data_IF_393119591732
#
_entry.id   IF_393119591732
#
_cell.length_a   1.000
_cell.length_b   1.000
_cell.length_c   1.000
_cell.angle_alpha   90.00
_cell.angle_beta   90.00
_cell.angle_gamma   90.00
#
_symmetry.space_group_name_H-M   'P 1'
#
loop_
_entity.id
_entity.type
_entity.pdbx_description
1 polymer ?
#
# COMPACT_ATOMS: atom_id res chain seq x y z
N UNK A 1 -11.47 -4.63 12.20
CA UNK A 1 -11.45 -4.22 10.77
C UNK A 1 -10.11 -3.97 10.76
N UNK A 2 -9.14 -3.94 9.76
CA UNK A 2 -7.75 -3.66 9.71
C UNK A 2 -7.36 -1.89 9.21
N UNK A 3 -8.78 -1.61 8.60
CA UNK A 3 -8.49 -0.07 8.40
C UNK A 3 -9.39 1.35 9.12
N UNK A 4 -10.03 0.11 10.43
CA UNK A 4 -10.19 1.23 11.48
C UNK A 4 -9.02 0.65 12.19
N UNK A 5 -8.20 -0.25 12.79
CA UNK A 5 -6.68 -0.02 13.45
C UNK A 5 -5.83 0.81 12.57
N UNK A 6 -6.06 0.64 11.55
CA UNK A 6 -4.69 2.03 10.38
C UNK A 6 -5.69 3.37 11.20
N UNK A 7 -6.77 3.72 10.79
CA UNK A 7 -7.58 4.66 11.08
C UNK A 7 -7.13 5.60 12.61
N UNK A 8 -6.77 4.27 13.76
CA UNK A 8 -6.85 4.79 14.69
C UNK A 8 -5.28 4.91 14.86
N UNK A 9 -4.92 4.33 14.53
CA UNK A 9 -3.01 4.34 14.36
C UNK A 9 -2.66 5.78 13.60
N UNK A 10 -3.53 6.00 12.36
CA UNK A 10 -3.16 7.27 11.67
C UNK A 10 -3.55 9.06 12.32
N UNK A 11 -4.03 8.71 13.08
CA UNK A 11 -4.62 9.70 14.59
C UNK A 11 -3.75 9.87 15.61
N UNK A 12 -3.46 9.27 15.71
CA UNK A 12 -2.11 9.55 16.44
C UNK A 12 -0.71 10.05 16.89
N UNK A 13 -0.99 11.64 16.63
CA UNK A 13 -0.02 12.59 16.40
C UNK A 13 1.74 11.85 16.96
N UNK A 14 1.53 11.14 17.83
CA UNK A 14 3.11 10.40 18.23
C UNK A 14 3.69 9.34 17.72
N UNK A 15 2.73 8.67 16.82
CA UNK A 15 3.18 7.92 15.28
C UNK A 15 3.69 8.48 14.44
N UNK A 16 3.90 9.92 14.44
CA UNK A 16 4.38 10.92 13.16
C UNK A 16 5.35 11.48 13.65
N UNK A 17 5.66 11.89 14.72
CA UNK A 17 7.23 12.39 15.12
C UNK A 17 8.02 11.73 14.51
N UNK A 18 9.16 12.54 14.47
CA UNK A 18 10.35 12.21 13.54
C UNK A 18 10.57 10.75 12.95
N UNK A 19 9.08 10.36 12.05
CA UNK A 19 8.87 9.78 11.22
C UNK A 19 8.96 10.06 10.10
N UNK A 20 10.03 9.72 8.80
CA UNK A 20 10.46 9.71 7.68
C UNK A 20 10.14 8.52 6.99
N UNK A 21 8.98 8.46 6.23
CA UNK A 21 8.45 7.24 5.19
C UNK A 21 9.37 7.97 3.83
N UNK A 22 10.13 6.56 3.43
CA UNK A 22 11.04 6.77 2.26
C UNK A 22 10.35 6.50 0.88
N UNK A 23 9.29 6.38 1.07
CA UNK A 23 8.30 5.93 0.02
C UNK A 23 8.03 4.49 -0.65
N UNK A 24 7.17 4.42 -1.83
CA UNK A 24 7.20 2.87 -2.20
C UNK A 24 7.67 3.18 -3.83
N UNK A 25 8.80 2.13 -3.97
CA UNK A 25 9.52 2.61 -4.80
C UNK A 25 8.66 1.95 -6.33
N UNK A 26 8.23 0.85 -5.99
CA UNK A 26 7.64 -0.53 -6.87
C UNK A 26 6.49 -0.90 -6.84
N UNK A 27 5.56 -1.50 -7.64
CA UNK A 27 4.38 -2.53 -7.53
C UNK A 27 3.65 -3.24 -8.20
N UNK A 28 3.82 -4.45 -7.97
CA UNK A 28 4.28 -5.76 -9.18
C UNK A 28 2.78 -6.46 -8.90
N UNK A 29 2.34 -6.54 -9.65
CA UNK A 29 0.69 -7.45 -9.34
C UNK A 29 1.32 -9.23 -9.88
N UNK A 30 1.48 -9.92 -8.42
CA UNK A 30 1.79 -11.45 -8.32
C UNK A 30 0.62 -12.42 -8.99
N UNK A 31 -0.61 -11.93 -8.14
CA UNK A 31 -1.58 -12.60 -8.39
C UNK A 31 -3.46 -11.91 -7.92
N UNK A 32 -4.75 -12.43 -8.10
CA UNK A 32 -5.81 -12.17 -7.95
C UNK A 32 -5.27 -11.17 -6.71
N UNK A 33 -5.28 -10.11 -6.16
CA UNK A 33 -5.37 -9.41 -5.00
C UNK A 33 -4.23 -9.39 -4.28
N UNK A 34 -2.96 -9.83 -4.85
CA UNK A 34 -1.77 -10.05 -4.15
C UNK A 34 -0.57 -9.36 -5.04
N UNK A 35 -0.07 -8.22 -4.19
CA UNK A 35 0.85 -7.40 -4.43
C UNK A 35 2.26 -7.59 -4.53
N UNK A 36 3.01 -7.59 -5.12
CA UNK A 36 4.61 -7.26 -4.26
C UNK A 36 5.10 -6.05 -4.45
N UNK A 37 5.37 -5.37 -3.25
CA UNK A 37 5.81 -4.02 -2.60
C UNK A 37 6.88 -3.65 -2.21
N UNK A 38 8.02 -2.83 -3.00
CA UNK A 38 9.36 -2.58 -2.90
C UNK A 38 8.87 -1.18 -2.38
N UNK A 39 9.93 -1.16 -1.29
CA UNK A 39 9.97 0.52 -0.71
C UNK A 39 11.38 0.44 -0.50
N UNK A 40 11.83 1.67 -0.52
CA UNK A 40 12.81 2.46 -0.27
C UNK A 40 13.62 2.60 1.64
N UNK A 41 14.21 2.45 1.76
CA UNK A 41 15.30 1.97 2.59
C UNK A 41 16.81 2.64 2.73
N UNK A 42 17.33 3.18 3.76
CA UNK A 42 18.84 4.03 3.67
C UNK A 42 19.96 3.76 2.41
N UNK A 43 19.87 2.13 2.46
CA UNK A 43 21.03 1.58 1.22
C UNK A 43 20.74 0.38 0.92
N UNK A 44 18.92 0.23 0.76
CA UNK A 44 18.52 -1.43 -0.26
C UNK A 44 17.15 -0.71 -0.14
N UNK A 45 16.25 -2.05 -0.02
CA UNK A 45 14.90 -2.04 -0.75
C UNK A 45 14.54 -3.03 0.65
N UNK A 46 13.20 -2.66 1.09
CA UNK A 46 12.56 -3.86 1.64
C UNK A 46 11.53 -4.38 0.38
N UNK A 47 11.21 -5.49 0.79
CA UNK A 47 10.28 -6.44 -0.75
C UNK A 47 9.21 -6.97 0.19
N UNK A 48 8.18 -6.99 0.16
CA UNK A 48 6.60 -7.83 0.75
C UNK A 48 5.78 -8.13 -0.38
N UNK A 49 5.11 -9.19 -0.19
CA UNK A 49 3.78 -9.55 -0.60
C UNK A 49 2.60 -9.40 0.36
N UNK A 50 1.96 -8.80 -0.01
CA UNK A 50 0.38 -8.15 0.40
C UNK A 50 -0.60 -8.67 0.16
N UNK A 51 -1.74 -8.99 0.65
CA UNK A 51 -3.01 -9.63 0.69
C UNK A 51 -4.06 -8.45 1.01
N UNK A 52 -4.18 -7.91 -0.66
CA UNK A 52 -5.34 -7.01 -0.52
C UNK A 52 -7.09 -7.52 -0.35
N UNK A 53 -7.26 -8.63 -0.93
CA UNK A 53 -8.10 -9.38 -0.60
C UNK A 53 -9.28 -8.57 1.09
N UNK A 54 -8.90 -8.94 1.85
CA UNK A 54 -9.37 -9.03 3.23
C UNK A 54 -9.33 -7.06 3.42
N UNK A 55 -8.57 -6.33 2.57
CA UNK A 55 -8.50 -4.92 2.56
C UNK A 55 -9.42 -4.43 1.94
N UNK A 56 -9.69 -4.53 0.55
CA UNK A 56 -10.82 -3.97 -0.10
C UNK A 56 -11.92 -5.04 -0.53
N UNK A 57 -12.29 -6.20 -0.32
CA UNK A 57 -13.50 -6.78 -0.53
C UNK A 57 -14.06 -7.37 0.65
N UNK A 58 -13.37 -7.79 1.42
CA UNK A 58 -13.91 -8.33 3.17
C UNK A 58 -14.20 -6.91 4.07
N UNK A 59 -13.60 -6.47 3.92
CA UNK A 59 -13.92 -4.81 4.88
C UNK A 59 -14.08 -4.13 3.47
N UNK A 60 -14.97 -2.91 4.08
CA UNK A 60 -15.54 -1.77 3.17
C UNK A 60 -14.45 -0.28 3.90
N UNK A 61 -13.30 -0.95 3.19
CA UNK A 61 -12.50 0.80 3.20
C UNK A 61 -13.30 2.10 2.66
N UNK A 62 -14.06 2.06 1.87
CA UNK A 62 -14.79 2.99 2.07
C UNK A 62 -15.23 3.13 -0.14
N UNK A 63 -16.17 3.73 -0.50
CA UNK A 63 -16.69 3.76 -2.23
C UNK A 63 -15.26 4.25 -2.65
N UNK A 64 -14.21 4.75 -2.68
CA UNK A 64 -13.18 5.25 -3.46
C UNK A 64 -12.83 3.81 -3.43
N UNK A 65 -12.29 2.31 -3.41
CA UNK A 65 -11.95 1.41 -3.60
C UNK A 65 -13.12 0.43 -4.39
N UNK A 66 -14.47 0.66 -4.67
CA UNK A 66 -15.00 -0.27 -4.82
C UNK A 66 -14.81 -0.46 -6.54
N UNK A 67 -14.33 0.30 -7.36
CA UNK A 67 -13.45 -0.32 -8.78
C UNK A 67 -12.32 -1.03 -8.76
N UNK A 68 -11.66 -1.19 -7.47
CA UNK A 68 -10.44 -2.19 -7.25
C UNK A 68 -11.17 -3.88 -7.48
N UNK A 69 -12.43 -3.62 -7.27
CA UNK A 69 -13.36 -5.00 -6.94
C UNK A 69 -13.16 -5.83 -8.38
N UNK A 70 -12.93 -4.81 -8.94
CA UNK A 70 -12.62 -5.54 -10.48
C UNK A 70 -11.17 -6.12 -10.69
N UNK A 71 -10.62 -7.43 -10.64
CA UNK A 71 -9.45 -7.99 -10.68
C UNK A 71 -8.30 -7.31 -12.08
N UNK A 72 -9.30 -7.04 -13.38
CA UNK A 72 -8.83 -6.07 -14.25
C UNK A 72 -8.02 -4.76 -13.85
N UNK A 73 -8.75 -3.79 -13.17
CA UNK A 73 -8.97 -2.56 -12.57
C UNK A 73 -7.69 -2.79 -11.67
N UNK A 74 -7.66 -3.85 -10.64
CA UNK A 74 -6.32 -4.13 -9.40
C UNK A 74 -5.43 -4.24 -10.51
N UNK A 75 -5.06 -4.90 -11.50
CA UNK A 75 -3.88 -5.52 -11.79
C UNK A 75 -3.13 -4.19 -12.21
N UNK A 76 -3.50 -2.94 -13.00
CA UNK A 76 -2.93 -1.95 -13.65
C UNK A 76 -2.86 -0.83 -12.40
N UNK A 77 -2.23 -1.43 -11.26
CA UNK A 77 -1.36 -0.92 -9.95
C UNK A 77 0.04 -0.63 -10.44
N UNK A 78 0.28 0.74 -10.06
CA UNK A 78 1.40 1.09 -9.80
C UNK A 78 2.20 1.69 -8.52
N UNK A 79 3.61 1.44 -8.52
CA UNK A 79 4.08 2.42 -7.36
C UNK A 79 5.21 3.37 -7.70
N UNK A 80 4.93 4.32 -7.52
CA UNK A 80 5.56 5.57 -7.96
C UNK A 80 5.38 6.69 -6.63
N UNK A 81 6.32 6.34 -5.84
CA UNK A 81 6.55 7.09 -4.17
C UNK A 81 4.93 6.72 -3.36
N UNK A 82 3.73 6.49 -4.09
CA UNK A 82 2.45 6.18 -3.51
C UNK A 82 2.32 4.70 -4.47
N UNK A 83 1.14 4.15 -3.83
CA UNK A 83 0.29 2.60 -4.58
C UNK A 83 -0.69 3.91 -5.05
N UNK A 84 -0.50 3.40 -6.31
CA UNK A 84 -1.64 4.02 -7.15
C UNK A 84 -2.23 3.02 -8.96
N UNK A 85 -3.70 3.54 -8.60
CA UNK A 85 -4.33 2.86 -9.91
C UNK A 85 -4.97 4.11 -10.49
N UNK A 86 -4.27 4.61 -11.52
CA UNK A 86 -4.41 5.56 -12.53
C UNK A 86 -5.80 5.58 -13.20
N UNK A 87 -6.26 6.39 -13.52
CA UNK A 87 -7.88 6.74 -14.31
C UNK A 87 -7.68 5.27 -15.38
N UNK A 88 -8.65 4.31 -15.59
CA UNK A 88 -8.61 3.26 -16.80
C UNK A 88 -8.87 3.76 -17.69
N UNK A 89 -9.83 4.68 -18.01
CA UNK A 89 -9.87 5.57 -19.32
C UNK A 89 -9.20 6.38 -19.89
N UNK A 90 -8.40 7.02 -19.26
CA UNK A 90 -7.27 8.34 -19.46
C UNK A 90 -5.89 7.73 -19.23
N UNK A 91 -5.83 7.11 -18.69
CA UNK A 91 -4.51 6.52 -17.78
C UNK A 91 -3.71 7.69 -16.90
N UNK A 92 -4.35 8.49 -16.94
CA UNK A 92 -3.26 9.53 -15.69
C UNK A 92 -3.95 9.85 -14.16
N UNK A 93 -3.61 10.50 -13.84
CA UNK A 93 -4.03 11.28 -12.19
C UNK A 93 -5.72 11.63 -12.24
N UNK A 94 -6.51 11.42 -11.78
CA UNK A 94 -7.78 12.29 -11.81
C UNK A 94 -8.42 11.94 -10.50
N UNK A 95 -9.88 12.36 -10.69
CA UNK A 95 -11.17 12.03 -9.49
C UNK A 95 -11.56 10.37 -9.59
N UNK A 96 -11.04 9.76 -10.71
CA UNK A 96 -11.33 8.42 -10.97
C UNK A 96 -10.33 7.39 -10.48
N UNK A 97 -8.84 8.31 -9.98
CA UNK A 97 -7.93 7.38 -9.53
C UNK A 97 -7.55 7.25 -8.37
N UNK A 98 -7.58 5.91 -7.65
CA UNK A 98 -7.34 5.80 -6.21
C UNK A 98 -5.64 5.33 -5.80
N UNK A 99 -5.95 5.65 -4.98
CA UNK A 99 -4.08 5.71 -4.23
C UNK A 99 -4.24 5.65 -3.01
N UNK A 100 -2.78 5.45 -2.06
CA UNK A 100 -2.95 4.95 -0.55
C UNK A 100 -1.17 5.58 -1.06
N UNK A 101 -1.49 6.60 0.38
CA UNK A 101 -0.32 6.69 0.83
C UNK A 101 0.96 5.87 1.44
N UNK A 102 2.35 5.96 1.24
CA UNK A 102 3.19 4.72 1.19
C UNK A 102 3.25 4.21 3.04
N UNK A 103 2.94 5.01 3.95
CA UNK A 103 3.02 5.20 5.08
C UNK A 103 1.79 4.17 5.42
N UNK A 104 0.44 3.90 4.86
CA UNK A 104 -0.66 3.37 4.81
C UNK A 104 -0.36 1.85 4.16
N UNK A 105 0.15 1.68 3.10
CA UNK A 105 0.79 0.22 3.02
C UNK A 105 1.64 -0.13 3.58
N UNK A 106 2.93 0.44 4.00
CA UNK A 106 4.23 -0.25 4.74
C UNK A 106 3.18 -0.87 6.14
N UNK A 107 2.33 0.42 6.92
CA UNK A 107 1.58 -0.26 7.75
C UNK A 107 0.85 -1.58 8.26
N UNK A 108 0.09 -1.80 6.92
CA UNK A 108 -0.34 -3.26 5.98
C UNK A 108 0.77 -4.28 5.98
N UNK A 109 1.39 -3.62 5.30
CA UNK A 109 2.59 -4.70 5.14
C UNK A 109 3.54 -5.19 6.32
N UNK A 110 3.60 -4.13 7.24
CA UNK A 110 4.38 -5.03 8.32
C UNK A 110 3.90 -5.61 9.71
N UNK A 111 2.18 -5.37 9.33
CA UNK A 111 1.10 -6.15 10.30
C UNK A 111 0.80 -7.42 9.95
N UNK A 112 0.56 -7.69 8.34
CA UNK A 112 -0.37 -8.52 7.69
C UNK A 112 0.82 -9.01 6.68
N UNK A 113 1.40 -8.47 5.96
CA UNK A 113 2.87 -9.05 5.04
C UNK A 113 3.17 -9.52 5.19
N UNK A 114 3.63 -10.86 3.75
CA UNK A 114 4.98 -11.58 4.07
C UNK A 114 6.15 -10.90 3.93
N UNK A 115 6.70 -10.86 4.51
CA UNK A 115 8.43 -10.38 4.10
C UNK A 115 8.47 -11.02 3.38
N UNK A 116 9.22 -11.07 2.06
CA UNK A 116 9.96 -11.45 0.97
C UNK A 116 11.56 -11.17 1.43
N UNK A 117 12.01 -10.06 1.57
CA UNK A 117 13.03 -9.09 2.17
C UNK A 117 13.27 -8.32 2.76
N UNK A 118 13.50 -8.29 3.92
CA UNK A 118 13.92 -7.04 5.33
C UNK A 118 15.34 -7.07 5.06
N UNK A 119 15.79 -5.87 5.03
CA UNK A 119 16.68 -5.23 5.53
C UNK A 119 16.71 -5.52 7.22
N UNK A 120 17.93 -5.70 8.16
CA UNK A 120 17.52 -5.67 9.69
C UNK A 120 17.83 -4.21 9.91
N UNK A 121 16.74 -3.47 10.53
CA UNK A 121 16.88 -1.90 10.71
C UNK A 121 17.72 -2.02 12.00
N UNK A 122 18.68 -1.22 11.30
CA UNK A 122 20.04 -1.16 12.77
C UNK A 122 18.77 -0.79 13.73
N UNK A 123 19.24 -1.22 15.08
CA UNK A 123 18.60 -0.77 16.35
C UNK A 123 19.52 0.69 16.29
N UNK A 124 18.75 1.38 16.56
CA UNK A 124 19.03 2.83 16.90
C UNK A 124 19.29 2.93 18.62
#
# INVERSE_FOLDING_TARGET
>A
MKWKKWAAFAKNERNWQNHYERGLLKAEHVRDYILQLWFEEDSDVSIYELDFYPLIVEENPGGVFLPLKDKRRFRLVKGEYVLIWLNPETGVYDEKAVDLAPECIRYFCELYGKEIKIFPKKAA
#
